data_IF_718879752895
#
_entry.id   IF_718879752895
#
_cell.length_a   1.000
_cell.length_b   1.000
_cell.length_c   1.000
_cell.angle_alpha   90.00
_cell.angle_beta   90.00
_cell.angle_gamma   90.00
#
_symmetry.space_group_name_H-M   'P 1'
#
loop_
_entity.id
_entity.type
_entity.pdbx_description
1 polymer ?
#
# COMPACT_ATOMS: atom_id res chain seq x y z
N UNK A 1 5.31 11.94 -8.52
CA UNK A 1 5.71 13.15 -7.96
C UNK A 1 4.70 12.91 -6.31
N UNK A 2 5.41 13.86 -5.48
CA UNK A 2 5.27 13.55 -4.09
C UNK A 2 3.71 14.27 -3.80
N UNK A 3 3.10 13.07 -3.14
CA UNK A 3 1.89 13.10 -2.82
C UNK A 3 0.82 12.78 -3.47
N UNK A 4 1.22 12.40 -4.96
CA UNK A 4 -0.13 11.46 -5.43
C UNK A 4 0.03 10.04 -5.53
N UNK A 5 -1.40 9.30 -4.91
CA UNK A 5 -1.94 8.03 -4.66
C UNK A 5 -1.36 7.50 -5.74
N UNK A 6 -0.44 6.49 -5.32
CA UNK A 6 -0.09 5.53 -6.38
C UNK A 6 -0.31 3.90 -6.34
N UNK A 7 -0.80 3.23 -5.04
CA UNK A 7 -0.73 2.42 -4.62
C UNK A 7 -2.52 1.91 -3.47
N UNK A 8 -2.69 1.04 -3.26
CA UNK A 8 -4.07 1.14 -1.87
C UNK A 8 -4.03 -0.72 -1.38
N UNK A 9 -3.88 -0.49 -0.40
CA UNK A 9 -4.51 -2.32 -0.22
C UNK A 9 -5.56 -2.10 0.79
N UNK A 10 -6.45 -3.28 0.19
CA UNK A 10 -7.68 -3.78 0.42
C UNK A 10 -7.44 -5.00 1.46
N UNK A 11 -7.59 -4.40 2.77
CA UNK A 11 -7.16 -5.65 3.86
C UNK A 11 -8.72 -6.92 3.58
N UNK A 12 -8.44 -8.17 4.13
CA UNK A 12 -9.81 -8.90 3.94
C UNK A 12 -9.34 -9.95 4.46
N UNK A 13 -10.29 -10.29 5.60
CA UNK A 13 -10.56 -11.72 5.96
C UNK A 13 -10.82 -12.89 5.11
N UNK A 14 -11.46 -12.70 4.21
CA UNK A 14 -10.51 -14.05 2.96
C UNK A 14 -10.98 -13.19 1.80
N UNK A 15 -9.01 -13.38 0.88
CA UNK A 15 -9.33 -13.13 0.19
C UNK A 15 -10.09 -12.98 -1.35
N UNK A 16 -10.00 -14.69 -1.04
CA UNK A 16 -11.21 -15.57 -2.84
C UNK A 16 -12.34 -14.35 -2.62
N UNK A 17 -13.20 -14.17 -1.24
CA UNK A 17 -14.21 -13.28 -1.09
C UNK A 17 -14.44 -11.99 -1.31
N UNK A 18 -13.26 -11.38 -1.25
CA UNK A 18 -13.25 -9.96 -1.51
C UNK A 18 -12.80 -9.59 -2.97
N UNK A 19 -11.34 -10.79 -3.51
CA UNK A 19 -11.28 -11.28 -4.89
C UNK A 19 -12.36 -10.60 -5.62
N UNK A 20 -13.41 -11.57 -5.51
CA UNK A 20 -14.98 -12.19 -6.25
C UNK A 20 -15.58 -10.80 -6.37
N UNK A 21 -15.85 -9.95 -4.88
CA UNK A 21 -16.80 -8.83 -4.67
C UNK A 21 -16.11 -7.75 -5.50
N UNK A 22 -14.64 -7.56 -5.45
CA UNK A 22 -14.57 -6.24 -6.08
C UNK A 22 -14.09 -6.55 -7.97
N UNK A 23 -13.75 -7.69 -8.19
CA UNK A 23 -13.38 -8.49 -9.43
C UNK A 23 -14.78 -8.03 -9.88
N UNK A 24 -15.79 -8.71 -9.74
CA UNK A 24 -17.41 -8.29 -9.95
C UNK A 24 -18.03 -6.97 -10.44
N UNK A 25 -17.19 -6.17 -9.05
CA UNK A 25 -18.38 -4.87 -9.30
C UNK A 25 -17.67 -4.45 -10.61
N UNK A 26 -16.19 -4.14 -10.71
CA UNK A 26 -15.54 -3.16 -11.25
C UNK A 26 -15.08 -4.02 -12.57
N UNK A 27 -15.10 -5.15 -12.69
CA UNK A 27 -14.41 -5.89 -13.69
C UNK A 27 -12.33 -6.15 -13.89
N UNK A 28 -12.42 -5.60 -12.61
CA UNK A 28 -10.79 -5.58 -11.88
C UNK A 28 -10.21 -7.07 -12.25
N UNK A 29 -8.89 -6.71 -12.94
CA UNK A 29 -8.22 -8.87 -13.20
C UNK A 29 -7.22 -8.62 -11.79
N UNK A 30 -8.28 -9.08 -10.82
CA UNK A 30 -7.49 -9.55 -9.70
C UNK A 30 -6.78 -11.16 -9.94
N UNK A 31 -5.51 -10.66 -9.62
CA UNK A 31 -4.20 -11.82 -10.11
C UNK A 31 -4.18 -12.83 -8.54
N UNK A 32 -3.82 -13.57 -9.37
CA UNK A 32 -2.88 -14.72 -7.80
C UNK A 32 -2.25 -13.67 -7.23
N UNK A 33 -1.40 -14.70 -6.43
CA UNK A 33 -0.28 -13.74 -5.37
C UNK A 33 0.83 -13.43 -6.22
N UNK A 34 1.42 -12.19 -5.93
CA UNK A 34 2.73 -11.54 -7.07
C UNK A 34 3.65 -11.54 -5.66
N UNK A 35 3.16 -12.13 -4.19
CA UNK A 35 4.58 -12.38 -3.32
C UNK A 35 4.75 -13.86 -2.74
N UNK A 36 5.97 -14.16 -2.73
CA UNK A 36 6.28 -15.53 -2.24
C UNK A 36 5.64 -15.40 -0.80
N UNK A 37 4.84 -16.65 -0.62
CA UNK A 37 5.02 -17.08 0.98
C UNK A 37 3.82 -15.99 1.60
N UNK A 38 3.52 -14.96 0.94
CA UNK A 38 2.05 -13.95 1.25
C UNK A 38 0.71 -14.11 0.38
N UNK A 39 -0.19 -13.40 0.44
CA UNK A 39 -1.12 -13.76 -0.41
C UNK A 39 -1.55 -12.21 -0.96
N UNK A 40 -0.70 -11.88 -1.45
CA UNK A 40 -0.58 -10.12 -2.08
C UNK A 40 -1.04 -10.12 -3.46
N UNK A 41 -2.63 -10.11 -3.94
CA UNK A 41 -3.38 -10.12 -5.07
C UNK A 41 -3.38 -8.84 -5.56
N UNK A 42 -2.82 -8.53 -6.68
CA UNK A 42 -2.60 -6.86 -6.82
C UNK A 42 -3.63 -6.80 -8.26
N UNK A 43 -3.60 -5.72 -8.17
CA UNK A 43 -4.84 -5.55 -9.68
C UNK A 43 -4.31 -3.97 -9.92
N UNK A 44 -4.43 -3.67 -11.52
CA UNK A 44 -4.14 -2.13 -12.09
C UNK A 44 -6.20 -1.66 -11.90
N UNK A 45 -5.97 -0.70 -11.77
CA UNK A 45 -7.33 0.34 -11.25
C UNK A 45 -7.14 1.70 -12.71
N UNK A 46 -5.76 2.51 -13.02
CA UNK A 46 -5.69 3.05 -13.99
C UNK A 46 -4.46 2.96 -14.31
N UNK A 47 -3.84 4.30 -15.26
CA UNK A 47 -2.43 4.53 -15.61
C UNK A 47 -2.06 4.79 -13.86
N UNK A 48 -0.78 4.08 -13.62
CA UNK A 48 -0.35 4.68 -12.21
C UNK A 48 -1.12 4.68 -10.55
N UNK A 49 -2.16 3.52 -11.04
CA UNK A 49 -2.82 3.33 -9.79
C UNK A 49 -3.45 2.22 -10.05
N UNK A 50 -2.49 1.43 -9.17
CA UNK A 50 -3.14 -0.20 -8.53
C UNK A 50 -3.43 0.05 -6.85
N UNK A 51 -3.49 -1.17 -6.83
CA UNK A 51 -3.85 -1.98 -5.37
C UNK A 51 -3.47 -3.56 -5.38
N UNK A 52 -3.96 -3.95 -4.14
CA UNK A 52 -3.72 -5.11 -3.43
C UNK A 52 -4.84 -6.07 -2.70
N UNK A 53 -5.55 -7.22 -2.85
CA UNK A 53 -6.35 -7.27 -2.05
C UNK A 53 -5.11 -8.48 -0.87
N UNK A 54 -5.19 -8.40 0.14
CA UNK A 54 -4.04 -8.93 0.78
C UNK A 54 -5.04 -9.82 2.02
N UNK A 55 -4.76 -10.60 3.27
CA UNK A 55 -5.35 -11.34 4.11
C UNK A 55 -4.67 -10.57 5.60
N UNK A 56 -5.68 -9.82 5.98
CA UNK A 56 -5.51 -9.28 7.06
C UNK A 56 -6.66 -9.08 8.33
N UNK A 57 -6.13 -9.53 9.47
CA UNK A 57 -7.37 -9.82 10.90
C UNK A 57 -7.87 -7.78 10.65
N UNK A 58 -6.99 -6.64 10.25
CA UNK A 58 -7.58 -5.70 10.60
C UNK A 58 -8.84 -5.57 9.25
N UNK A 59 -9.19 -6.31 8.73
CA UNK A 59 -10.69 -6.08 7.49
C UNK A 59 -11.95 -5.57 8.26
N UNK A 60 -12.17 -4.51 7.65
CA UNK A 60 -13.60 -3.97 7.66
C UNK A 60 -12.44 -2.58 8.66
N UNK A 61 -11.34 -2.19 8.50
CA UNK A 61 -10.81 -0.87 9.30
C UNK A 61 -10.26 -0.12 8.19
N UNK A 62 -10.65 -0.62 7.19
CA UNK A 62 -10.49 0.87 5.89
C UNK A 62 -9.36 0.31 5.25
N UNK A 63 -9.03 1.08 4.23
CA UNK A 63 -8.24 0.62 2.61
C UNK A 63 -6.75 1.12 3.81
N UNK A 64 -5.63 1.14 2.98
CA UNK A 64 -4.16 1.42 3.38
C UNK A 64 -4.01 2.24 2.14
N UNK A 65 -3.84 3.63 2.00
CA UNK A 65 -3.83 4.20 0.89
C UNK A 65 -1.70 4.66 1.15
N UNK A 66 -1.25 4.40 0.16
CA UNK A 66 0.46 4.63 -0.39
C UNK A 66 0.28 5.98 -1.18
N UNK A 67 1.14 6.80 -0.44
CA UNK A 67 1.70 8.27 -1.40
C UNK A 67 2.67 7.97 -1.76
N UNK A 68 3.32 8.48 -2.82
CA UNK A 68 4.54 8.55 -3.90
C UNK A 68 5.35 9.89 -3.23
N UNK A 69 6.44 9.90 -2.68
CA UNK A 69 7.74 10.81 -2.44
C UNK A 69 8.52 10.74 -3.01
N UNK A 70 9.36 11.64 -3.41
CA UNK A 70 10.50 11.48 -3.78
C UNK A 70 12.13 11.35 -2.94
N UNK A 71 11.86 11.50 -1.71
CA UNK A 71 13.18 11.42 -1.13
C UNK A 71 11.73 10.94 0.48
N UNK A 72 11.76 9.19 0.94
CA UNK A 72 11.17 8.23 1.97
C UNK A 72 11.57 9.14 3.11
N UNK A 73 13.14 9.02 2.99
CA UNK A 73 13.75 9.50 4.45
C UNK A 73 13.46 10.93 4.94
N UNK A 74 13.57 11.86 3.72
CA UNK A 74 12.77 13.30 4.98
C UNK A 74 11.29 13.46 4.79
N UNK A 75 10.68 12.43 4.02
CA UNK A 75 9.26 12.24 4.24
C UNK A 75 8.70 11.67 5.82
N UNK A 76 9.83 10.65 6.00
CA UNK A 76 9.26 10.12 7.60
C UNK A 76 9.85 10.67 8.26
N UNK A 77 10.79 12.04 8.69
CA UNK A 77 10.92 13.01 9.40
C UNK A 77 9.81 13.31 9.20
N UNK A 78 9.51 13.79 8.35
CA UNK A 78 8.56 15.04 8.07
C UNK A 78 7.10 14.31 8.94
N UNK A 79 6.72 13.39 8.97
CA UNK A 79 5.35 13.15 9.26
C UNK A 79 6.07 13.07 10.71
N UNK A 80 6.69 12.47 11.26
CA UNK A 80 7.19 12.52 12.62
C UNK A 80 7.28 13.93 13.48
N UNK A 81 7.90 15.19 12.98
CA UNK A 81 7.80 16.43 13.09
C UNK A 81 6.47 16.63 13.00
N UNK A 82 5.75 17.02 11.87
CA UNK A 82 4.26 17.41 11.99
C UNK A 82 2.94 16.43 13.25
N UNK A 83 3.57 15.59 13.55
CA UNK A 83 2.93 15.30 14.76
C UNK A 83 1.96 13.38 14.14
N UNK A 84 2.49 13.23 13.31
CA UNK A 84 2.31 11.65 12.98
C UNK A 84 3.23 10.62 13.36
N UNK A 85 3.13 9.63 13.12
CA UNK A 85 3.53 8.49 13.61
C UNK A 85 4.36 7.80 12.34
N UNK A 86 5.48 7.50 12.39
CA UNK A 86 6.50 6.64 11.11
C UNK A 86 7.08 5.57 11.53
N UNK A 87 7.18 4.14 10.68
CA UNK A 87 8.12 2.89 11.00
C UNK A 87 8.77 3.29 10.14
N UNK A 88 10.17 2.60 10.60
CA UNK A 88 11.48 2.34 9.87
C UNK A 88 10.67 1.81 8.24
N UNK A 89 11.60 2.53 7.18
CA UNK A 89 11.15 1.95 6.03
C UNK A 89 11.48 1.19 5.59
N UNK A 90 11.07 -0.07 5.05
CA UNK A 90 11.52 -1.11 4.55
C UNK A 90 11.29 -1.66 3.00
N UNK A 91 12.33 -1.83 2.77
CA UNK A 91 12.60 -2.75 0.99
C UNK A 91 11.54 -3.30 0.50
N UNK A 92 10.78 -3.24 -1.02
CA UNK A 92 10.40 -4.04 -1.56
C UNK A 92 11.45 -4.09 -2.61
N UNK A 93 11.89 -5.59 -2.71
CA UNK A 93 13.44 -5.21 -3.38
C UNK A 93 13.17 -5.80 -4.55
N UNK A 94 14.17 -4.50 -5.84
CA UNK A 94 14.48 -4.12 -6.78
C UNK A 94 13.10 -3.61 -7.07
N UNK A 95 12.25 -2.89 -5.97
CA UNK A 95 10.50 -1.87 -6.64
C UNK A 95 10.76 -0.60 -6.05
N UNK A 96 11.38 -1.01 -4.79
CA UNK A 96 11.09 0.33 -3.87
C UNK A 96 11.32 0.32 -2.32
N UNK A 97 10.85 1.47 -1.96
CA UNK A 97 11.00 1.31 -0.07
C UNK A 97 9.18 2.14 0.21
N UNK A 98 8.82 0.99 1.21
CA UNK A 98 7.67 2.01 1.99
C UNK A 98 7.46 1.73 3.43
N UNK A 99 7.16 2.86 4.28
CA UNK A 99 6.72 3.34 5.48
C UNK A 99 5.32 3.59 5.61
N UNK A 100 5.07 2.57 6.58
CA UNK A 100 3.76 2.39 7.41
C UNK A 100 3.82 3.41 8.11
N UNK A 101 2.60 4.52 8.35
CA UNK A 101 2.39 5.79 9.05
C UNK A 101 0.75 5.90 9.58
N UNK A 102 0.63 6.71 10.66
CA UNK A 102 -0.49 7.39 10.97
C UNK A 102 -0.16 8.93 10.80
N UNK A 103 -1.65 9.44 10.71
CA UNK A 103 -1.49 10.69 10.85
C UNK A 103 -1.62 11.25 11.88
N UNK A 104 -2.08 12.72 12.04
CA UNK A 104 -2.45 13.37 13.64
C UNK A 104 -3.62 12.95 13.98
N UNK A 105 -4.93 12.13 13.16
CA UNK A 105 -5.73 11.60 13.49
C UNK A 105 -6.01 9.99 13.91
N UNK A 106 -4.77 9.50 13.67
CA UNK A 106 -4.38 8.12 13.73
C UNK A 106 -4.79 7.38 12.57
N UNK A 107 -5.25 8.25 11.77
CA UNK A 107 -5.51 7.50 10.39
C UNK A 107 -4.38 6.64 9.65
N UNK A 108 -4.42 5.46 8.93
CA UNK A 108 -3.25 4.66 8.66
C UNK A 108 -3.19 5.26 7.27
N UNK A 109 -1.87 5.25 6.94
CA UNK A 109 -1.50 5.43 5.49
C UNK A 109 0.26 4.83 5.03
N UNK A 110 0.69 5.18 4.05
CA UNK A 110 2.35 4.62 3.74
C UNK A 110 2.77 5.58 2.63
N UNK A 111 3.89 5.68 2.99
CA UNK A 111 4.70 6.25 1.95
C UNK A 111 5.59 5.76 0.91
N UNK A 112 5.73 5.30 -0.04
CA UNK A 112 6.13 5.04 -1.29
C UNK A 112 7.54 5.74 -1.92
N UNK A 113 8.67 5.02 -1.99
CA UNK A 113 9.59 5.60 -2.95
C UNK A 113 10.01 4.75 -3.99
N UNK A 114 10.02 4.38 -5.36
CA UNK A 114 10.17 3.95 -6.38
C UNK A 114 11.38 3.66 -6.14
N UNK A 115 12.58 2.27 -6.30
CA UNK A 115 14.01 2.54 -6.21
C UNK A 115 14.38 0.49 -6.86
N UNK A 116 14.76 1.07 -7.79
CA UNK A 116 14.98 -0.48 -8.62
C UNK A 116 15.94 -1.18 -7.71
N UNK A 117 16.77 -0.34 -7.04
CA UNK A 117 18.12 -0.65 -6.19
C UNK A 117 17.63 -1.17 -4.84
N UNK A 118 16.45 -1.22 -4.43
CA UNK A 118 16.11 -1.38 -2.64
C UNK A 118 16.15 -3.04 -2.73
N UNK A 119 16.74 -3.21 -1.48
CA UNK A 119 17.32 -4.36 -1.15
C UNK A 119 17.07 -4.25 0.65
#
# INVERSE_FOLDING_TARGET
MAGEIVHFEVPAADPDRASGFWGGLFGWKIGGSAMEGFDYRMFQVGEGLGGAVMPSEKAGSGVIIYYDTDDIDAAVAKVRELGGTADEKQPVPTHGWFAACTDTEGNPFSLWQGDSNAA
#
